data_IF_582208454445
#
_entry.id   IF_582208454445
#
_cell.length_a   1.000
_cell.length_b   1.000
_cell.length_c   1.000
_cell.angle_alpha   90.00
_cell.angle_beta   90.00
_cell.angle_gamma   90.00
#
_symmetry.space_group_name_H-M   'P 1'
#
loop_
_entity.id
_entity.type
_entity.pdbx_description
1 polymer ?
#
# COMPACT_ATOMS: atom_id res chain seq x y z
N UNK A 1 7.81 11.66 -24.59
CA UNK A 1 8.59 11.79 -25.59
C UNK A 1 9.17 13.33 -24.90
N UNK A 2 10.76 13.38 -25.05
CA UNK A 2 11.44 14.25 -24.86
C UNK A 2 11.34 15.58 -25.85
N UNK A 3 11.30 16.73 -25.56
CA UNK A 3 11.05 18.00 -26.97
C UNK A 3 12.70 18.20 -27.10
N UNK A 4 13.26 18.48 -27.72
CA UNK A 4 14.69 19.43 -28.01
C UNK A 4 14.76 20.11 -27.27
N UNK A 5 14.11 21.51 -26.97
CA UNK A 5 14.06 22.38 -25.70
C UNK A 5 14.30 21.99 -24.42
N UNK A 6 13.89 20.86 -23.82
CA UNK A 6 13.72 19.93 -22.79
C UNK A 6 15.23 19.54 -22.63
N UNK A 7 15.84 18.84 -23.65
CA UNK A 7 17.13 18.21 -23.88
C UNK A 7 18.31 19.82 -23.83
N UNK A 8 18.18 20.80 -24.72
CA UNK A 8 19.38 21.66 -24.63
C UNK A 8 19.39 22.29 -22.91
N UNK A 9 18.25 21.84 -22.55
CA UNK A 9 18.39 22.93 -21.08
C UNK A 9 19.17 22.11 -20.49
N UNK A 10 19.01 20.80 -20.72
CA UNK A 10 19.67 19.87 -19.80
C UNK A 10 21.09 19.65 -19.91
N UNK A 11 21.52 19.94 -21.53
CA UNK A 11 22.62 20.57 -21.30
C UNK A 11 23.17 21.26 -21.30
N UNK A 12 22.91 22.43 -20.69
CA UNK A 12 23.30 23.62 -19.78
C UNK A 12 23.27 23.53 -18.43
N UNK A 13 22.74 22.42 -17.81
CA UNK A 13 22.64 22.25 -16.40
C UNK A 13 23.85 21.16 -15.97
N UNK A 14 25.45 21.88 -16.18
CA UNK A 14 26.43 21.16 -15.73
C UNK A 14 26.70 20.72 -14.50
N UNK A 15 26.06 21.33 -13.12
CA UNK A 15 26.88 20.59 -12.17
C UNK A 15 25.08 20.12 -11.25
N UNK A 16 24.52 19.45 -12.32
CA UNK A 16 23.31 18.46 -11.69
C UNK A 16 23.86 17.48 -11.59
N UNK A 17 23.17 16.74 -10.26
CA UNK A 17 23.44 15.09 -9.93
C UNK A 17 22.54 14.29 -11.09
N UNK A 18 21.82 14.56 -11.11
CA UNK A 18 20.48 14.57 -12.44
C UNK A 18 21.09 14.06 -13.51
N UNK A 19 21.78 14.54 -13.81
CA UNK A 19 22.54 14.25 -15.58
C UNK A 19 23.60 14.07 -15.76
N UNK A 20 24.00 12.91 -16.25
CA UNK A 20 25.37 12.44 -16.93
C UNK A 20 25.16 12.40 -18.82
N UNK A 21 26.59 13.19 -18.78
CA UNK A 21 27.25 13.45 -20.65
C UNK A 21 28.27 12.16 -20.41
N UNK A 22 27.87 11.76 -21.91
CA UNK A 22 29.33 10.96 -22.65
C UNK A 22 29.32 10.64 -24.12
N UNK A 23 30.50 11.26 -24.47
CA UNK A 23 30.58 10.77 -25.86
C UNK A 23 30.65 9.75 -26.53
N UNK A 24 31.06 8.57 -25.70
CA UNK A 24 31.22 6.94 -25.64
C UNK A 24 29.88 6.54 -25.88
N UNK A 25 30.24 5.41 -26.90
CA UNK A 25 28.63 4.46 -27.42
C UNK A 25 29.10 3.15 -27.14
N UNK A 26 29.96 2.57 -26.27
CA UNK A 26 30.47 1.42 -26.10
C UNK A 26 30.39 1.08 -24.59
N UNK A 27 30.92 2.22 -23.80
CA UNK A 27 31.17 2.15 -22.23
C UNK A 27 29.57 1.62 -21.33
N UNK A 28 29.25 0.05 -21.69
CA UNK A 28 27.92 -0.44 -21.04
C UNK A 28 28.46 -0.17 -19.51
N UNK A 29 29.59 -0.71 -18.90
CA UNK A 29 29.40 -0.31 -17.63
C UNK A 29 29.19 0.49 -16.60
N UNK A 30 30.14 2.51 -17.78
CA UNK A 30 29.97 3.44 -17.20
C UNK A 30 28.35 4.05 -16.83
N UNK A 31 27.52 3.18 -18.16
CA UNK A 31 26.10 3.72 -18.20
C UNK A 31 25.09 3.03 -17.45
N UNK A 32 25.61 1.67 -17.18
CA UNK A 32 24.86 0.90 -16.07
C UNK A 32 24.82 1.29 -14.68
N UNK A 33 25.92 2.07 -14.38
CA UNK A 33 26.19 2.48 -13.44
C UNK A 33 25.76 4.03 -12.75
N UNK A 34 25.65 4.56 -14.35
CA UNK A 34 24.34 5.73 -14.11
C UNK A 34 23.08 5.81 -13.80
N UNK A 35 22.64 4.90 -14.42
CA UNK A 35 21.18 4.31 -14.26
C UNK A 35 21.18 3.66 -13.45
N UNK A 36 22.02 2.79 -12.79
CA UNK A 36 21.90 2.80 -10.81
C UNK A 36 21.70 3.91 -10.12
N UNK A 37 22.70 4.69 -10.74
CA UNK A 37 22.48 6.15 -9.44
C UNK A 37 21.53 6.44 -9.76
N UNK A 38 20.92 7.11 -10.82
CA UNK A 38 19.52 7.91 -10.94
C UNK A 38 18.50 7.09 -10.57
N UNK A 39 18.45 5.52 -10.81
CA UNK A 39 17.30 4.85 -10.09
C UNK A 39 17.46 4.69 -8.60
N UNK A 40 18.36 4.57 -7.70
CA UNK A 40 18.64 5.12 -6.61
C UNK A 40 18.14 6.38 -6.06
N UNK A 41 18.25 7.34 -6.63
CA UNK A 41 17.79 8.67 -6.35
C UNK A 41 18.64 9.12 -5.03
N UNK A 42 19.85 8.95 -4.86
CA UNK A 42 20.29 9.17 -2.91
C UNK A 42 19.59 10.75 -2.91
N UNK A 43 19.56 11.69 -3.14
CA UNK A 43 19.17 13.14 -2.28
C UNK A 43 18.09 13.32 -2.00
N UNK A 44 16.89 12.01 -3.39
CA UNK A 44 15.94 12.14 -2.98
C UNK A 44 14.84 12.89 -3.49
N UNK A 45 14.89 13.43 -5.12
CA UNK A 45 14.56 14.83 -5.68
C UNK A 45 12.88 14.14 -5.91
N UNK A 46 12.73 12.85 -6.06
CA UNK A 46 11.64 12.20 -6.59
C UNK A 46 11.47 12.50 -8.43
N UNK A 47 12.76 13.34 -9.34
CA UNK A 47 12.38 13.32 -10.06
C UNK A 47 13.04 12.16 -11.30
N UNK A 48 13.23 12.20 -12.56
CA UNK A 48 14.03 11.70 -13.55
C UNK A 48 15.70 12.04 -13.46
N UNK A 49 16.11 10.92 -13.91
CA UNK A 49 18.00 11.27 -13.96
C UNK A 49 18.05 11.37 -15.64
N UNK A 50 19.02 11.69 -16.55
CA UNK A 50 19.45 11.53 -17.81
C UNK A 50 20.58 10.97 -17.81
N UNK A 51 21.03 10.45 -18.73
CA UNK A 51 22.12 9.94 -19.35
C UNK A 51 21.80 10.23 -20.75
N UNK A 52 22.56 11.31 -21.41
CA UNK A 52 23.03 11.59 -22.44
C UNK A 52 24.15 11.36 -23.07
N UNK A 53 24.03 10.55 -24.13
CA UNK A 53 25.28 9.49 -25.14
C UNK A 53 24.87 10.75 -25.95
N UNK A 54 26.83 11.27 -26.58
CA UNK A 54 26.72 12.21 -27.52
C UNK A 54 26.66 13.73 -27.78
N UNK A 55 27.07 13.85 -25.80
CA UNK A 55 27.41 15.50 -25.82
C UNK A 55 28.41 15.29 -24.78
N UNK A 56 29.61 16.57 -25.17
CA UNK A 56 30.82 16.81 -24.57
C UNK A 56 30.34 16.27 -22.71
N UNK A 57 31.31 17.09 -21.90
CA UNK A 57 30.81 17.36 -20.40
C UNK A 57 30.81 18.57 -19.84
N UNK A 58 31.23 19.53 -21.04
CA UNK A 58 30.72 21.21 -21.53
C UNK A 58 29.22 21.27 -22.01
N UNK A 59 28.48 20.56 -21.84
CA UNK A 59 27.36 20.32 -22.87
C UNK A 59 27.10 20.29 -24.23
N UNK A 60 28.33 20.79 -24.72
CA UNK A 60 27.99 20.66 -26.47
C UNK A 60 27.84 19.20 -27.14
N UNK A 61 27.74 19.32 -28.19
CA UNK A 61 27.29 18.32 -28.85
C UNK A 61 29.17 17.62 -29.26
N UNK A 62 28.66 16.03 -29.28
CA UNK A 62 29.75 15.28 -30.01
C UNK A 62 29.72 15.00 -31.47
N UNK A 63 28.81 15.52 -32.28
CA UNK A 63 28.31 14.82 -33.64
C UNK A 63 28.33 13.64 -33.67
N UNK A 64 27.78 12.95 -33.13
CA UNK A 64 27.51 11.54 -32.84
C UNK A 64 26.19 11.23 -33.90
N UNK A 65 26.11 10.50 -34.97
CA UNK A 65 24.95 9.66 -35.08
C UNK A 65 24.09 8.87 -34.39
N UNK A 66 22.65 8.98 -34.07
CA UNK A 66 22.48 8.26 -33.00
C UNK A 66 21.52 6.82 -33.97
N UNK A 67 21.91 5.74 -33.96
CA UNK A 67 21.64 4.39 -34.66
C UNK A 67 20.61 3.80 -33.49
N UNK A 68 19.99 2.70 -34.49
CA UNK A 68 18.90 2.13 -33.55
C UNK A 68 19.71 0.94 -33.29
N UNK A 69 20.94 0.55 -33.38
CA UNK A 69 21.63 -0.42 -32.71
C UNK A 69 22.26 0.28 -31.08
N UNK A 70 22.93 1.52 -31.26
CA UNK A 70 23.04 2.36 -30.16
C UNK A 70 21.72 2.43 -29.05
N UNK A 71 20.66 2.69 -29.23
CA UNK A 71 19.45 2.71 -29.20
C UNK A 71 18.94 1.24 -28.44
N UNK A 72 19.25 0.50 -29.36
CA UNK A 72 18.83 -1.49 -28.53
C UNK A 72 20.08 -1.45 -27.65
N UNK A 73 21.20 -0.85 -27.52
CA UNK A 73 21.90 -1.26 -26.76
C UNK A 73 22.15 -0.74 -25.46
N UNK A 74 21.55 0.77 -25.82
CA UNK A 74 20.78 1.38 -24.34
C UNK A 74 19.45 0.65 -23.41
N UNK A 75 18.59 0.59 -24.31
CA UNK A 75 18.13 -0.29 -23.78
C UNK A 75 17.95 -2.12 -22.94
N UNK A 76 18.98 -2.55 -23.50
CA UNK A 76 19.31 -3.83 -23.48
C UNK A 76 20.00 -3.77 -21.70
N UNK A 77 20.66 -2.27 -21.56
CA UNK A 77 21.23 -2.47 -19.83
C UNK A 77 20.25 -2.78 -18.80
N UNK A 78 18.41 -2.61 -19.17
CA UNK A 78 17.79 -2.73 -18.67
C UNK A 78 17.24 -4.33 -18.12
N UNK A 79 17.58 -5.12 -19.24
CA UNK A 79 17.23 -6.31 -19.34
C UNK A 79 18.64 -7.45 -19.26
N UNK A 80 19.79 -6.95 -19.05
CA UNK A 80 20.89 -8.00 -18.83
C UNK A 80 20.75 -8.58 -17.97
N UNK A 81 20.11 -8.89 -16.56
CA UNK A 81 20.29 -9.17 -15.38
C UNK A 81 21.08 -8.82 -14.67
N UNK A 82 22.17 -7.62 -15.03
CA UNK A 82 23.53 -6.78 -13.96
C UNK A 82 22.76 -5.61 -13.42
N UNK A 83 21.62 -5.13 -13.81
CA UNK A 83 21.01 -4.04 -12.89
C UNK A 83 19.80 -4.78 -12.31
N UNK A 84 19.48 -4.51 -11.42
CA UNK A 84 18.80 -5.49 -10.07
C UNK A 84 18.50 -4.87 -9.09
N UNK A 85 17.15 -4.34 -8.71
CA UNK A 85 16.07 -5.06 -9.63
C UNK A 85 15.35 -3.48 -10.89
N UNK A 86 15.34 -3.97 -11.55
CA UNK A 86 15.75 -3.69 -13.11
C UNK A 86 14.71 -2.21 -13.16
N UNK A 87 15.51 -1.31 -13.79
CA UNK A 87 15.25 0.06 -13.46
C UNK A 87 13.56 0.50 -14.16
N UNK A 88 12.93 1.60 -13.97
CA UNK A 88 11.99 2.38 -14.57
C UNK A 88 12.67 3.00 -15.91
N UNK A 89 13.10 2.88 -17.11
CA UNK A 89 13.88 4.16 -17.89
C UNK A 89 13.10 3.73 -19.54
N UNK A 90 12.85 4.81 -19.99
CA UNK A 90 12.91 4.60 -21.68
C UNK A 90 14.34 5.51 -22.60
N UNK A 91 14.10 5.25 -23.52
CA UNK A 91 15.37 4.99 -24.13
C UNK A 91 14.95 5.55 -25.68
N UNK A 92 15.32 7.46 -26.06
CA UNK A 92 14.82 8.17 -26.82
C UNK A 92 16.27 8.77 -27.96
N UNK A 93 15.89 9.09 -29.42
CA UNK A 93 16.85 9.90 -29.94
C UNK A 93 15.68 11.10 -30.03
N UNK A 94 16.59 11.93 -29.95
CA UNK A 94 16.75 13.66 -30.26
C UNK A 94 17.25 14.11 -31.17
N UNK A 95 16.46 15.17 -31.95
CA UNK A 95 17.66 15.79 -32.65
C UNK A 95 17.50 17.48 -32.37
N UNK A 96 18.94 17.97 -32.15
CA UNK A 96 19.16 19.09 -31.88
C UNK A 96 19.47 19.74 -32.82
N UNK A 97 19.62 21.47 -32.75
CA UNK A 97 20.00 22.32 -33.64
C UNK A 97 21.93 21.54 -33.48
N UNK A 98 22.39 21.89 -34.36
CA UNK A 98 23.72 21.26 -34.66
C UNK A 98 24.24 19.75 -33.97
N UNK A 99 23.10 18.70 -33.92
CA UNK A 99 23.50 16.76 -33.54
C UNK A 99 22.36 16.20 -33.54
N UNK A 100 22.92 15.26 -33.49
CA UNK A 100 21.87 14.74 -32.47
C UNK A 100 22.49 13.98 -31.40
N UNK A 101 21.39 13.15 -30.39
CA UNK A 101 21.72 12.50 -28.93
C UNK A 101 21.04 11.39 -28.52
N UNK A 102 21.42 10.52 -28.09
CA UNK A 102 20.53 9.64 -27.35
C UNK A 102 20.26 9.98 -26.19
N UNK A 103 18.68 9.34 -25.29
CA UNK A 103 19.10 10.16 -24.44
C UNK A 103 18.54 9.03 -23.72
N UNK A 104 18.62 8.63 -22.82
CA UNK A 104 18.21 7.48 -21.37
C UNK A 104 17.46 8.46 -20.31
N UNK A 105 16.22 8.48 -20.14
CA UNK A 105 15.24 8.81 -19.12
C UNK A 105 15.60 7.55 -17.80
N UNK A 106 15.70 7.82 -16.29
CA UNK A 106 15.87 7.11 -15.46
C UNK A 106 14.68 7.27 -14.36
N UNK A 107 13.63 6.52 -14.09
CA UNK A 107 12.82 7.30 -13.11
C UNK A 107 13.11 6.82 -11.69
N UNK A 108 13.44 7.28 -10.90
CA UNK A 108 13.56 6.81 -9.22
C UNK A 108 12.89 5.93 -8.97
N UNK A 109 13.48 4.84 -8.49
CA UNK A 109 12.81 3.60 -8.07
C UNK A 109 12.11 3.41 -7.04
N UNK A 110 10.75 2.99 -6.88
CA UNK A 110 10.03 2.37 -5.45
C UNK A 110 10.60 1.37 -4.80
N UNK A 111 11.72 0.50 -5.19
CA UNK A 111 12.00 -0.47 -4.49
C UNK A 111 13.51 0.23 -4.29
N UNK A 112 14.40 0.70 -3.64
CA UNK A 112 15.46 0.99 -3.49
C UNK A 112 16.05 -0.11 -2.58
N UNK A 113 17.09 -0.18 -2.72
CA UNK A 113 18.30 0.31 -3.63
C UNK A 113 18.54 -0.99 -4.76
N UNK A 114 18.57 -0.81 -6.11
CA UNK A 114 19.18 -0.88 -7.19
C UNK A 114 20.30 -1.05 -6.88
N UNK A 115 20.97 -2.13 -7.85
CA UNK A 115 22.35 -2.78 -8.00
C UNK A 115 22.86 -3.05 -8.62
N UNK A 116 23.81 -2.75 -9.06
CA UNK A 116 24.68 -3.40 -10.10
C UNK A 116 25.90 -3.95 -10.54
N UNK A 117 25.81 -5.21 -10.93
CA UNK A 117 26.95 -6.36 -10.51
C UNK A 117 27.25 -6.23 -8.55
N UNK A 118 25.64 -6.58 -8.11
CA UNK A 118 25.83 -6.72 -6.79
C UNK A 118 26.16 -5.31 -6.20
N UNK A 119 26.62 -4.11 -6.57
CA UNK A 119 27.41 -2.82 -6.27
C UNK A 119 25.92 -2.12 -5.99
N UNK A 120 25.97 -0.99 -5.22
CA UNK A 120 24.63 -0.14 -4.94
C UNK A 120 25.71 1.03 -5.50
N UNK A 121 25.36 1.79 -6.80
CA UNK A 121 25.67 3.14 -7.23
C UNK A 121 24.98 4.20 -6.83
N UNK A 122 25.53 5.88 -6.14
CA UNK A 122 24.93 6.81 -6.03
C UNK A 122 25.34 7.79 -6.63
N UNK A 123 24.85 9.26 -6.54
CA UNK A 123 25.04 10.09 -7.10
C UNK A 123 24.84 11.33 -5.91
N UNK A 124 26.36 11.94 -5.40
CA UNK A 124 26.29 13.02 -4.42
C UNK A 124 26.72 14.54 -5.53
N UNK A 125 26.06 15.39 -5.35
CA UNK A 125 26.49 16.36 -6.52
C UNK A 125 26.70 15.49 -7.75
N UNK A 126 27.33 16.56 -8.99
CA UNK A 126 27.86 15.66 -9.87
C UNK A 126 28.79 14.57 -9.91
N UNK A 127 29.09 13.81 -9.10
CA UNK A 127 30.19 12.27 -8.73
C UNK A 127 29.19 11.77 -8.67
N UNK A 128 29.60 10.76 -8.98
CA UNK A 128 28.87 9.00 -9.40
C UNK A 128 29.90 8.50 -8.17
N UNK A 129 29.19 7.38 -7.34
CA UNK A 129 30.20 6.75 -5.96
C UNK A 129 29.98 5.25 -5.87
N UNK A 130 30.72 4.35 -5.09
CA UNK A 130 29.92 3.21 -4.73
C UNK A 130 28.68 3.34 -3.08
N UNK A 131 28.33 3.60 -2.82
CA UNK A 131 27.84 3.74 -1.61
C UNK A 131 28.28 2.69 -0.34
N UNK A 132 28.43 3.71 0.52
CA UNK A 132 28.75 2.70 1.85
C UNK A 132 27.81 1.99 2.53
N UNK A 133 27.86 1.79 3.87
CA UNK A 133 27.16 0.84 4.66
C UNK A 133 25.74 1.61 5.25
N UNK A 134 26.10 2.91 5.47
CA UNK A 134 25.24 3.61 6.13
C UNK A 134 23.98 4.27 5.04
N UNK A 135 24.78 4.36 3.58
CA UNK A 135 23.99 4.76 2.26
C UNK A 135 23.01 4.02 1.75
N UNK A 136 23.45 2.54 1.66
CA UNK A 136 22.61 1.79 1.83
C UNK A 136 21.71 1.26 2.30
N UNK A 137 21.80 1.63 3.64
CA UNK A 137 20.93 1.25 4.72
C UNK A 137 19.76 2.34 4.92
N UNK A 138 20.11 3.89 4.41
CA UNK A 138 19.23 4.81 4.06
C UNK A 138 18.40 4.51 3.06
N UNK A 139 18.57 4.09 1.86
CA UNK A 139 18.19 3.46 0.76
C UNK A 139 17.15 2.22 1.24
N UNK A 140 17.60 1.45 1.83
CA UNK A 140 16.95 0.44 1.98
C UNK A 140 15.50 0.64 3.10
N UNK A 141 15.87 1.59 3.70
CA UNK A 141 15.12 2.27 5.05
C UNK A 141 14.14 3.66 4.24
N UNK A 142 14.27 4.19 3.33
CA UNK A 142 13.26 4.47 2.34
C UNK A 142 12.85 3.52 1.35
N UNK A 143 13.49 2.53 1.00
CA UNK A 143 12.27 1.34 0.23
C UNK A 143 11.07 1.10 1.33
N UNK A 144 11.58 0.50 2.73
CA UNK A 144 10.56 0.32 3.51
C UNK A 144 9.36 1.81 3.81
N UNK A 145 10.16 2.58 4.08
CA UNK A 145 9.05 3.94 3.45
C UNK A 145 7.83 3.50 2.79
N UNK A 146 8.44 3.61 1.65
CA UNK A 146 7.75 3.42 0.11
C UNK A 146 6.61 2.48 -0.20
N UNK A 147 7.29 1.09 0.86
CA UNK A 147 5.94 0.09 1.04
C UNK A 147 4.52 0.97 1.64
N UNK A 148 4.14 1.36 0.58
CA UNK A 148 2.43 2.00 1.38
C UNK A 148 1.58 0.41 0.78
N UNK A 149 0.98 0.59 2.13
CA UNK A 149 0.10 -0.63 2.20
C UNK A 149 -1.00 -0.56 1.63
N UNK A 150 -1.78 -2.03 0.98
CA UNK A 150 -2.85 -1.85 -0.21
C UNK A 150 -3.94 -0.91 0.41
N UNK A 151 -4.30 -0.61 1.82
CA UNK A 151 -5.01 -0.08 2.34
C UNK A 151 -4.86 1.63 2.21
N UNK A 152 -3.39 2.06 2.34
CA UNK A 152 -3.28 3.37 2.13
C UNK A 152 -2.93 3.80 0.52
N UNK A 153 -2.75 3.16 -0.46
CA UNK A 153 -2.96 3.09 -1.57
C UNK A 153 -4.45 4.21 -2.10
N UNK A 154 -4.00 5.00 -2.74
CA UNK A 154 -5.04 6.14 -3.24
C UNK A 154 -6.12 5.30 -4.74
N UNK A 155 -7.53 5.28 -4.75
CA UNK A 155 -8.42 4.63 -5.25
C UNK A 155 -9.04 5.67 -6.11
N UNK A 156 -8.60 5.95 -7.67
CA UNK A 156 -8.15 6.57 -8.76
C UNK A 156 -9.77 7.10 -9.12
N UNK A 157 -10.61 6.18 -9.00
CA UNK A 157 -11.59 6.06 -9.41
C UNK A 157 -12.86 7.21 -8.36
N UNK A 158 -12.46 7.19 -6.81
CA UNK A 158 -13.06 7.94 -6.02
C UNK A 158 -12.30 9.58 -6.37
N UNK A 159 -13.46 10.22 -5.57
CA UNK A 159 -13.45 11.53 -5.27
C UNK A 159 -13.73 12.06 -3.57
N UNK A 160 -13.53 12.92 -3.11
CA UNK A 160 -13.87 13.44 -2.00
C UNK A 160 -15.53 13.45 -1.62
N UNK A 161 -16.20 13.25 -3.25
CA UNK A 161 -17.70 12.92 -2.47
C UNK A 161 -18.22 11.80 -2.50
N UNK A 162 -17.71 11.06 -2.48
CA UNK A 162 -17.66 9.17 -2.40
C UNK A 162 -17.42 9.16 -0.84
N UNK A 163 -16.62 9.93 -0.32
CA UNK A 163 -16.92 9.71 1.49
C UNK A 163 -17.87 10.69 2.04
N UNK A 164 -18.77 10.06 3.32
CA UNK A 164 -19.71 10.63 4.45
C UNK A 164 -19.23 11.36 5.27
N UNK A 165 -18.77 12.61 5.10
CA UNK A 165 -17.99 13.40 5.90
C UNK A 165 -18.52 13.34 7.48
N UNK A 166 -20.16 13.22 7.50
CA UNK A 166 -20.35 13.04 8.74
C UNK A 166 -19.98 11.80 9.19
N UNK A 167 -19.53 10.57 9.06
CA UNK A 167 -18.83 9.31 9.52
C UNK A 167 -17.13 9.82 9.99
N UNK A 168 -16.49 10.86 9.02
CA UNK A 168 -15.33 11.27 9.26
C UNK A 168 -15.93 12.38 10.42
N UNK A 169 -16.37 13.33 10.78
CA UNK A 169 -16.39 14.20 11.74
C UNK A 169 -16.87 13.14 13.08
N UNK A 170 -17.77 12.30 13.12
CA UNK A 170 -17.93 11.18 14.58
C UNK A 170 -16.43 10.45 15.02
N UNK A 171 -15.89 10.43 13.97
CA UNK A 171 -14.84 9.25 14.09
C UNK A 171 -13.66 10.40 14.70
N UNK A 172 -13.35 11.42 14.12
CA UNK A 172 -12.02 12.42 15.15
C UNK A 172 -12.78 13.22 16.47
N UNK A 173 -14.36 13.12 16.54
CA UNK A 173 -14.73 13.49 17.99
C UNK A 173 -14.49 12.36 18.70
N UNK A 174 -14.44 11.02 18.32
CA UNK A 174 -14.12 9.92 19.42
C UNK A 174 -12.45 9.79 19.59
N UNK A 175 -11.85 10.08 18.09
CA UNK A 175 -10.15 9.76 18.66
C UNK A 175 -9.51 11.01 18.36
N UNK A 176 -9.81 12.27 18.26
CA UNK A 176 -8.80 13.05 18.67
C UNK A 176 -9.32 14.53 19.51
N UNK A 177 -8.62 14.86 20.71
CA UNK A 177 -8.62 15.56 21.65
C UNK A 177 -9.20 16.93 21.12
N UNK A 178 -10.38 17.21 21.96
CA UNK A 178 -11.03 18.56 21.29
C UNK A 178 -10.43 19.76 21.25
N UNK A 179 -9.36 19.88 22.03
CA UNK A 179 -8.89 21.22 21.86
C UNK A 179 -8.18 21.02 20.33
N UNK A 180 -7.04 19.95 20.27
CA UNK A 180 -6.70 19.94 18.92
C UNK A 180 -7.57 20.14 17.54
N UNK A 181 -8.39 19.76 17.98
CA UNK A 181 -9.79 19.87 17.16
C UNK A 181 -10.35 21.16 16.32
N UNK A 182 -10.68 22.02 17.68
CA UNK A 182 -11.08 23.27 17.74
C UNK A 182 -9.54 24.48 17.12
N UNK A 183 -8.17 23.96 17.63
CA UNK A 183 -6.71 24.24 17.26
C UNK A 183 -6.39 24.53 16.02
N UNK A 184 -7.37 23.01 14.76
CA UNK A 184 -6.92 22.52 14.06
C UNK A 184 -7.75 23.20 12.37
N UNK A 185 -6.82 24.34 11.66
CA UNK A 185 -7.27 25.08 10.51
C UNK A 185 -7.06 24.50 9.31
N UNK A 186 -6.50 23.18 8.97
CA UNK A 186 -6.47 22.05 8.01
C UNK A 186 -7.52 22.48 6.93
N UNK A 187 -7.22 21.57 6.11
CA UNK A 187 -8.34 21.44 5.13
C UNK A 187 -9.02 20.06 5.54
N UNK A 188 -10.45 19.92 4.92
CA UNK A 188 -10.75 18.61 5.13
C UNK A 188 -9.87 17.48 4.38
N UNK A 189 -9.03 17.42 3.36
CA UNK A 189 -8.41 16.87 2.60
C UNK A 189 -7.05 16.49 4.02
N UNK A 190 -6.13 17.48 4.24
CA UNK A 190 -5.45 17.69 4.88
C UNK A 190 -5.56 16.82 6.17
N UNK A 191 -6.85 17.45 6.70
CA UNK A 191 -7.11 15.96 8.24
C UNK A 191 -7.69 14.85 7.98
N UNK A 192 -7.80 14.40 6.11
CA UNK A 192 -8.19 12.92 5.88
C UNK A 192 -6.91 12.26 5.97
N UNK A 193 -5.96 13.03 4.99
CA UNK A 193 -4.21 12.78 4.68
C UNK A 193 -3.33 12.51 6.02
N UNK A 194 -3.74 13.07 7.04
CA UNK A 194 -2.72 12.92 8.31
C UNK A 194 -3.40 11.88 9.23
N UNK A 195 -4.67 11.21 8.89
CA UNK A 195 -5.32 9.78 9.18
C UNK A 195 -4.95 8.67 7.71
N UNK A 196 -4.33 8.98 7.23
CA UNK A 196 -3.74 7.95 5.38
C UNK A 196 -4.94 7.61 5.09
N UNK A 197 -6.14 8.32 5.21
CA UNK A 197 -7.78 8.25 4.47
C UNK A 197 -7.76 9.29 3.19
N UNK A 198 -6.71 9.73 2.83
CA UNK A 198 -6.66 10.92 1.63
C UNK A 198 -5.27 10.75 1.31
N UNK A 199 -4.62 10.49 -0.10
CA UNK A 199 -3.59 10.84 -0.73
C UNK A 199 -3.41 12.70 -1.45
N UNK A 200 -2.92 13.32 -0.67
CA UNK A 200 -2.73 14.58 -1.05
C UNK A 200 -1.38 15.07 -2.44
N UNK A 201 -1.15 13.77 -2.89
CA UNK A 201 -0.23 13.93 -3.91
C UNK A 201 -1.43 13.52 -5.39
N UNK A 202 -2.15 12.79 -5.12
CA UNK A 202 -3.41 12.18 -6.53
C UNK A 202 -4.40 13.16 -6.04
N UNK A 203 -4.78 13.49 -4.78
CA UNK A 203 -5.46 14.17 -4.85
C UNK A 203 -7.20 13.31 -4.34
N UNK A 204 -6.99 12.13 -4.25
CA UNK A 204 -7.96 10.85 -3.73
C UNK A 204 -7.80 10.55 -2.89
N UNK A 205 -9.14 9.79 -2.54
CA UNK A 205 -9.61 8.59 -1.39
C UNK A 205 -8.62 7.66 -1.34
N UNK A 206 -8.08 7.27 -0.22
CA UNK A 206 -7.23 6.00 -0.52
C UNK A 206 -8.47 4.71 -0.08
N UNK A 207 -7.64 3.87 -0.08
CA UNK A 207 -8.69 2.38 0.10
C UNK A 207 -9.16 2.35 1.74
N UNK A 208 -8.38 2.79 2.55
CA UNK A 208 -8.63 2.86 3.77
C UNK A 208 -9.96 4.11 4.27
N UNK A 209 -10.11 5.38 3.71
CA UNK A 209 -10.31 6.32 3.54
C UNK A 209 -11.71 5.66 2.85
N UNK A 210 -12.40 5.25 1.77
CA UNK A 210 -13.30 4.67 1.18
C UNK A 210 -13.84 3.19 2.19
N UNK A 211 -13.38 2.45 2.53
CA UNK A 211 -13.63 1.39 3.80
C UNK A 211 -14.03 2.08 5.24
N UNK A 212 -13.66 3.00 5.63
CA UNK A 212 -13.96 3.81 6.75
C UNK A 212 -15.28 4.88 6.76
N UNK A 213 -15.20 5.59 5.40
CA UNK A 213 -15.97 6.90 5.29
C UNK A 213 -16.46 6.40 4.36
N UNK A 214 -16.48 5.59 2.89
CA UNK A 214 -17.13 5.75 1.80
C UNK A 214 -18.50 5.59 1.75
N UNK A 215 -19.54 6.17 1.06
CA UNK A 215 -21.02 6.56 0.96
C UNK A 215 -21.22 4.55 0.52
N UNK A 216 -20.90 4.11 -0.78
CA UNK A 216 -20.53 2.66 -1.46
C UNK A 216 -18.98 1.81 -1.35
N UNK A 217 -18.96 1.84 -0.13
CA UNK A 217 -17.24 1.03 -0.45
C UNK A 217 -16.95 0.04 -1.25
N UNK A 218 -18.33 -1.00 -1.82
CA UNK A 218 -18.18 -1.99 -2.74
C UNK A 218 -18.57 -1.78 -4.02
N UNK A 219 -18.51 -0.65 -4.02
CA UNK A 219 -18.60 -0.07 -5.87
C UNK A 219 -17.38 -0.29 -6.08
N UNK A 220 -16.19 0.36 -5.09
CA UNK A 220 -14.57 0.69 -5.54
C UNK A 220 -13.74 -0.56 -5.28
N UNK A 221 -14.34 -1.52 -4.04
CA UNK A 221 -13.39 -2.64 -3.91
C UNK A 221 -14.78 -3.85 -3.67
N UNK A 222 -14.91 -4.49 -4.83
CA UNK A 222 -16.22 -5.16 -5.43
C UNK A 222 -16.32 -6.54 -4.02
N UNK A 223 -15.26 -6.87 -3.42
CA UNK A 223 -15.43 -8.03 -2.51
C UNK A 223 -15.42 -7.45 -0.81
N UNK A 224 -15.70 -5.94 -0.71
CA UNK A 224 -15.16 -5.12 0.68
C UNK A 224 -17.08 -5.29 1.33
N UNK A 225 -17.25 -6.40 1.29
CA UNK A 225 -18.60 -7.10 2.33
C UNK A 225 -18.63 -8.41 3.18
N UNK A 226 -19.47 -8.50 3.85
CA UNK A 226 -19.51 -9.43 4.43
C UNK A 226 -21.22 -10.49 3.94
N UNK A 227 -20.62 -12.02 4.03
CA UNK A 227 -21.77 -12.97 3.74
C UNK A 227 -21.93 -13.41 4.68
N UNK A 228 -22.98 -13.18 5.51
CA UNK A 228 -23.28 -14.01 6.33
C UNK A 228 -24.60 -14.99 6.13
N UNK A 229 -24.53 -16.01 6.66
CA UNK A 229 -25.49 -17.55 6.43
C UNK A 229 -25.37 -18.33 8.08
N UNK A 230 -26.66 -18.21 8.11
CA UNK A 230 -27.07 -19.30 9.16
C UNK A 230 -27.89 -20.62 8.91
N UNK A 231 -27.22 -21.77 9.22
CA UNK A 231 -27.65 -22.96 8.87
C UNK A 231 -28.10 -23.67 9.81
N UNK A 232 -29.31 -24.55 9.99
CA UNK A 232 -30.30 -25.74 10.94
C UNK A 232 -29.68 -26.89 11.27
N UNK A 233 -28.46 -26.95 10.14
CA UNK A 233 -27.75 -28.28 10.41
C UNK A 233 -26.67 -27.87 10.27
N UNK A 234 -25.35 -29.09 10.78
CA UNK A 234 -23.76 -28.56 10.64
C UNK A 234 -23.30 -28.85 9.03
N UNK A 235 -24.17 -28.53 7.99
CA UNK A 235 -23.98 -28.91 6.47
C UNK A 235 -24.05 -27.46 5.73
N UNK A 236 -23.98 -27.23 4.39
CA UNK A 236 -24.16 -26.74 3.71
C UNK A 236 -25.43 -26.35 2.65
N UNK A 237 -25.68 -28.48 2.85
CA UNK A 237 -26.91 -28.77 2.24
C UNK A 237 -28.14 -28.44 2.27
N UNK A 238 -28.75 -27.87 3.50
CA UNK A 238 -29.88 -27.35 4.02
C UNK A 238 -29.66 -26.32 3.53
N UNK A 239 -31.53 -25.22 3.18
CA UNK A 239 -31.52 -23.76 3.03
C UNK A 239 -31.14 -23.18 4.39
N UNK A 240 -30.16 -22.06 4.07
CA UNK A 240 -30.39 -21.23 5.39
C UNK A 240 -31.30 -20.67 5.82
N UNK A 241 -31.81 -20.57 7.28
CA UNK A 241 -32.38 -19.96 8.35
C UNK A 241 -32.35 -18.43 7.73
N UNK A 242 -31.37 -17.98 7.81
CA UNK A 242 -31.09 -16.56 7.79
C UNK A 242 -29.63 -16.58 7.03
N UNK A 243 -30.09 -15.60 5.84
CA UNK A 243 -29.19 -15.18 4.82
C UNK A 243 -29.01 -13.92 4.58
N UNK A 244 -27.53 -12.73 4.58
CA UNK A 244 -27.75 -11.57 4.28
C UNK A 244 -26.05 -11.11 3.68
N UNK A 245 -26.29 -10.83 2.96
CA UNK A 245 -24.98 -9.81 1.84
C UNK A 245 -25.15 -8.05 3.07
N UNK A 246 -24.26 -7.85 4.12
CA UNK A 246 -24.00 -7.16 4.72
C UNK A 246 -22.76 -6.17 4.04
N UNK A 247 -23.05 -4.77 3.48
CA UNK A 247 -22.32 -3.45 2.99
C UNK A 247 -22.75 -2.63 3.68
N UNK A 248 -21.19 -1.34 3.22
CA UNK A 248 -21.52 -0.60 3.43
C UNK A 248 -19.99 0.24 4.15
N UNK A 249 -19.81 1.08 4.93
CA UNK A 249 -18.37 1.92 5.50
C UNK A 249 -18.46 0.40 6.46
N UNK A 250 -17.46 0.49 7.40
CA UNK A 250 -16.99 -0.12 8.43
C UNK A 250 -17.60 -0.52 9.71
N UNK A 251 -17.96 0.91 9.90
CA UNK A 251 -19.02 0.70 11.13
C UNK A 251 -20.27 0.28 11.33
N UNK A 252 -20.88 0.54 10.00
CA UNK A 252 -22.03 -0.12 9.65
C UNK A 252 -22.09 -1.45 9.60
N UNK A 253 -20.58 -2.43 9.06
CA UNK A 253 -20.40 -3.30 8.88
C UNK A 253 -20.60 -4.36 10.14
N UNK A 254 -19.66 -3.46 11.22
CA UNK A 254 -19.58 -4.03 12.47
C UNK A 254 -20.75 -4.15 13.08
N UNK A 255 -21.55 -3.22 13.67
CA UNK A 255 -22.70 -2.97 14.11
C UNK A 255 -24.01 -4.10 13.45
N UNK A 256 -23.92 -4.05 12.01
CA UNK A 256 -24.68 -4.98 11.73
C UNK A 256 -24.41 -6.49 11.90
N UNK A 257 -23.33 -6.90 12.01
CA UNK A 257 -22.58 -8.00 12.17
C UNK A 257 -22.73 -8.43 14.05
N UNK A 258 -22.79 -7.10 14.42
CA UNK A 258 -22.67 -7.88 16.22
C UNK A 258 -24.38 -7.63 16.57
N UNK A 259 -25.28 -6.98 15.64
CA UNK A 259 -26.88 -7.25 15.97
C UNK A 259 -26.96 -8.72 15.51
N UNK A 260 -26.43 -9.24 14.31
CA UNK A 260 -26.59 -10.26 14.04
C UNK A 260 -25.73 -11.68 14.77
N UNK A 261 -24.85 -11.17 16.06
CA UNK A 261 -24.21 -12.51 16.77
C UNK A 261 -25.50 -12.61 17.38
N UNK A 262 -25.50 -11.14 18.28
CA UNK A 262 -26.58 -11.31 19.27
C UNK A 262 -27.59 -11.68 19.06
N UNK A 263 -28.32 -11.64 18.22
CA UNK A 263 -29.45 -12.13 17.99
C UNK A 263 -29.55 -13.73 17.52
N UNK A 264 -28.23 -14.30 17.29
CA UNK A 264 -28.42 -15.95 16.92
C UNK A 264 -27.73 -16.38 18.32
N UNK A 265 -26.71 -15.84 19.21
CA UNK A 265 -25.74 -16.45 20.09
C UNK A 265 -26.84 -16.70 21.30
N UNK A 266 -27.81 -16.93 21.23
CA UNK A 266 -28.81 -17.34 22.48
C UNK A 266 -29.51 -18.70 22.83
N UNK A 267 -28.66 -19.21 23.99
CA UNK A 267 -28.57 -20.51 23.96
C UNK A 267 -30.58 -20.18 25.07
N UNK A 268 -31.05 -21.44 24.98
CA UNK A 268 -32.29 -21.84 25.25
C UNK A 268 -31.61 -21.78 27.36
N UNK A 269 -32.61 -21.64 28.32
CA UNK A 269 -32.47 -21.11 29.45
C UNK A 269 -31.54 -22.08 30.15
N UNK A 270 -30.70 -22.39 30.62
CA UNK A 270 -29.95 -23.29 31.14
C UNK A 270 -30.68 -23.21 32.80
N UNK A 271 -31.06 -24.56 33.29
CA UNK A 271 -30.99 -24.45 35.25
C UNK A 271 -29.52 -24.15 35.51
N UNK A 272 -29.96 -22.61 36.35
CA UNK A 272 -28.36 -22.32 36.88
C UNK A 272 -28.38 -22.91 38.23
N UNK A 273 -27.78 -22.59 39.02
CA UNK A 273 -27.85 -23.00 40.81
C UNK A 273 -28.43 -21.55 41.09
N UNK A 274 -29.70 -21.94 41.23
CA UNK A 274 -30.88 -20.92 42.10
C UNK A 274 -32.22 -20.88 41.50
N UNK A 275 -32.79 -20.37 42.02
CA UNK A 275 -34.24 -20.21 41.80
C UNK A 275 -34.24 -19.47 39.71
N UNK A 276 -33.59 -18.64 39.17
CA UNK A 276 -33.08 -18.04 38.39
C UNK A 276 -32.48 -18.31 36.82
N UNK A 277 -33.42 -19.13 35.90
CA UNK A 277 -32.72 -19.22 34.72
C UNK A 277 -32.02 -18.09 34.32
N UNK A 278 -30.42 -18.26 33.75
CA UNK A 278 -29.95 -16.96 33.15
C UNK A 278 -29.76 -17.35 31.77
N UNK A 279 -29.72 -16.85 30.70
CA UNK A 279 -29.55 -16.72 29.40
C UNK A 279 -27.93 -17.39 29.38
N UNK A 280 -27.59 -18.23 28.70
CA UNK A 280 -25.90 -18.16 28.83
C UNK A 280 -25.89 -18.31 27.12
N UNK A 281 -24.82 -17.52 26.64
CA UNK A 281 -24.70 -17.56 25.09
C UNK A 281 -23.66 -18.74 25.20
N UNK A 282 -23.51 -19.28 23.82
CA UNK A 282 -23.61 -20.69 23.10
C UNK A 282 -21.77 -20.37 22.96
N UNK A 283 -21.67 -19.08 22.65
CA UNK A 283 -20.52 -18.75 22.39
C UNK A 283 -20.11 -17.51 23.20
N UNK A 284 -18.59 -16.97 23.97
CA UNK A 284 -18.16 -15.95 24.25
C UNK A 284 -18.54 -14.92 23.03
N UNK A 285 -19.29 -13.84 23.15
CA UNK A 285 -19.52 -12.62 22.41
C UNK A 285 -18.28 -11.41 21.92
N UNK A 286 -17.41 -11.62 22.98
CA UNK A 286 -16.24 -11.24 23.15
C UNK A 286 -15.16 -11.72 21.86
N UNK A 287 -15.43 -13.15 21.70
CA UNK A 287 -14.31 -13.98 21.00
C UNK A 287 -14.62 -13.68 19.42
N UNK A 288 -16.15 -13.85 19.28
CA UNK A 288 -16.44 -13.88 18.03
C UNK A 288 -16.42 -12.73 17.72
N UNK A 289 -16.88 -11.51 17.88
CA UNK A 289 -16.23 -9.85 18.09
C UNK A 289 -14.71 -10.12 17.74
N UNK A 290 -13.96 -10.80 18.33
CA UNK A 290 -12.32 -10.52 18.52
C UNK A 290 -11.55 -11.28 17.07
N UNK A 291 -12.24 -12.46 16.12
CA UNK A 291 -12.29 -13.55 14.86
C UNK A 291 -12.29 -12.48 14.16
N UNK A 292 -14.36 -12.11 14.18
CA UNK A 292 -14.83 -11.14 12.98
C UNK A 292 -13.68 -9.79 12.83
N UNK A 293 -13.58 -9.13 13.66
CA UNK A 293 -12.59 -7.95 13.73
C UNK A 293 -11.07 -7.95 12.77
N UNK A 294 -10.18 -9.38 13.29
CA UNK A 294 -8.92 -10.05 12.65
C UNK A 294 -9.72 -10.41 11.30
N UNK A 295 -10.68 -10.90 10.89
CA UNK A 295 -10.83 -11.23 9.37
C UNK A 295 -10.99 -10.04 8.62
N UNK A 296 -11.40 -8.80 9.49
CA UNK A 296 -11.69 -7.16 8.63
C UNK A 296 -10.14 -7.13 8.04
N UNK A 297 -9.68 -6.44 9.58
CA UNK A 297 -8.21 -5.85 9.49
C UNK A 297 -7.29 -6.82 8.66
N UNK A 298 -7.41 -7.90 8.47
CA UNK A 298 -6.24 -9.14 7.52
C UNK A 298 -6.76 -9.93 6.43
N UNK A 299 -7.81 -9.04 6.32
CA UNK A 299 -8.20 -9.43 4.40
C UNK A 299 -7.62 -8.62 3.64
N UNK A 300 -7.46 -9.45 2.41
CA UNK A 300 -6.81 -9.04 0.79
C UNK A 300 -8.11 -8.34 0.87
N UNK A 301 -7.93 -7.10 0.49
CA UNK A 301 -8.78 -6.27 0.01
C UNK A 301 -8.92 -6.09 -1.53
N UNK A 302 -7.86 -6.87 -2.34
CA UNK A 302 -7.70 -6.39 -4.19
C UNK A 302 -8.40 -7.86 -4.26
N UNK A 303 -8.94 -8.64 -3.84
CA UNK A 303 -9.84 -10.07 -3.70
C UNK A 303 -11.57 -9.44 -3.74
N UNK A 304 -12.03 -10.20 -4.47
CA UNK A 304 -13.41 -9.77 -5.20
C UNK A 304 -14.37 -10.93 -4.14
N UNK A 305 -13.32 -11.98 -3.32
CA UNK A 305 -14.07 -12.65 -2.16
C UNK A 305 -14.43 -12.14 -1.31
N UNK A 306 -15.77 -12.50 -0.38
CA UNK A 306 -16.34 -11.74 0.77
C UNK A 306 -15.38 -12.07 1.92
N UNK A 307 -15.59 -11.27 3.03
CA UNK A 307 -15.55 -11.98 4.26
C UNK A 307 -16.82 -13.03 4.65
N UNK A 308 -16.69 -14.06 4.86
CA UNK A 308 -17.99 -15.17 5.26
C UNK A 308 -17.86 -15.62 6.41
N UNK A 309 -19.14 -15.37 6.95
CA UNK A 309 -19.50 -16.06 8.30
C UNK A 309 -20.46 -17.11 8.20
N UNK A 310 -20.04 -17.85 8.82
CA UNK A 310 -21.25 -19.27 8.08
C UNK A 310 -21.60 -19.81 10.11
N UNK A 311 -22.70 -19.97 10.31
CA UNK A 311 -23.07 -20.14 11.69
C UNK A 311 -24.12 -21.60 10.77
N UNK A 312 -23.18 -22.65 11.65
CA UNK A 312 -23.71 -24.26 11.66
C UNK A 312 -24.09 -24.67 13.46
N UNK A 313 -25.34 -25.36 13.10
CA UNK A 313 -25.78 -25.93 13.99
C UNK A 313 -24.44 -26.30 15.65
N UNK A 314 -23.42 -27.02 15.08
CA UNK A 314 -22.54 -27.32 15.52
C UNK A 314 -20.75 -26.31 16.29
N UNK A 315 -21.08 -25.31 14.91
CA UNK A 315 -20.23 -24.25 14.75
C UNK A 315 -19.79 -23.08 14.16
N UNK A 316 -19.16 -22.22 14.14
CA UNK A 316 -18.98 -20.93 13.61
C UNK A 316 -17.79 -20.90 12.47
N UNK A 317 -17.65 -20.60 11.42
CA UNK A 317 -16.56 -20.42 10.28
C UNK A 317 -16.28 -19.25 9.98
N UNK A 318 -15.63 -18.62 10.14
CA UNK A 318 -15.13 -17.83 9.68
C UNK A 318 -14.02 -17.31 8.64
N UNK A 319 -14.57 -16.99 7.33
CA UNK A 319 -13.21 -17.27 6.46
C UNK A 319 -12.87 -15.61 5.55
N UNK A 320 -11.90 -15.68 5.65
CA UNK A 320 -11.21 -14.68 5.13
C UNK A 320 -10.39 -14.33 3.74
N UNK A 321 -10.34 -13.79 2.81
CA UNK A 321 -9.42 -13.61 1.48
C UNK A 321 -7.94 -13.38 2.00
N UNK A 322 -6.79 -13.80 1.78
CA UNK A 322 -5.87 -13.64 2.03
C UNK A 322 -5.21 -14.85 2.97
N UNK A 323 -3.77 -15.40 2.78
CA UNK A 323 -2.97 -15.94 3.93
C UNK A 323 -2.41 -15.10 4.82
N UNK A 324 -1.48 -15.95 5.57
CA UNK A 324 -0.73 -14.93 6.66
C UNK A 324 -0.18 -14.25 6.20
N UNK A 325 0.11 -12.74 6.71
CA UNK A 325 0.99 -11.72 6.19
C UNK A 325 2.51 -11.50 6.68
N UNK A 326 3.33 -11.21 6.34
CA UNK A 326 4.97 -10.25 6.21
C UNK A 326 5.41 -11.85 7.42
N UNK A 327 5.78 -11.56 8.67
CA UNK A 327 6.66 -12.29 8.87
C UNK A 327 5.31 -13.73 10.27
N UNK A 328 4.32 -13.81 9.83
CA UNK A 328 3.06 -14.46 10.70
C UNK A 328 3.19 -15.96 9.80
N UNK A 329 3.89 -16.76 10.70
CA UNK A 329 3.53 -18.53 10.16
C UNK A 329 2.50 -18.79 11.24
N UNK A 330 1.85 -20.20 10.95
CA UNK A 330 1.00 -20.97 11.84
C UNK A 330 1.56 -21.09 12.89
N UNK A 331 3.35 -21.21 13.19
CA UNK A 331 3.99 -21.68 14.65
C UNK A 331 3.71 -20.03 15.34
N UNK A 332 4.11 -18.87 14.66
CA UNK A 332 3.76 -17.62 15.35
C UNK A 332 2.85 -16.84 15.50
N UNK A 333 1.58 -17.32 14.94
CA UNK A 333 0.40 -16.45 14.91
C UNK A 333 -0.11 -16.13 16.13
N UNK A 334 0.32 -16.46 17.58
CA UNK A 334 0.14 -16.37 18.41
C UNK A 334 0.96 -15.41 19.34
N UNK A 335 2.02 -15.04 18.62
CA UNK A 335 3.11 -14.37 18.95
C UNK A 335 3.30 -13.22 18.52
N UNK A 336 3.31 -13.43 17.25
CA UNK A 336 3.64 -12.17 15.98
C UNK A 336 2.49 -11.84 15.66
N UNK A 337 2.17 -10.48 15.30
CA UNK A 337 1.12 -9.30 14.54
C UNK A 337 2.25 -8.51 13.44
N UNK A 338 1.61 -9.08 12.58
CA UNK A 338 1.81 -8.34 11.52
C UNK A 338 0.63 -7.72 10.42
N UNK A 339 0.17 -6.54 10.44
CA UNK A 339 -1.13 -5.99 9.60
C UNK A 339 -1.05 -6.34 7.86
N UNK A 340 -1.91 -6.58 7.45
CA UNK A 340 -1.99 -6.26 6.18
C UNK A 340 -2.92 -5.01 5.73
N UNK A 341 -3.66 -4.50 6.91
CA UNK A 341 -4.04 -2.96 6.74
C UNK A 341 -3.66 -2.53 7.51
N UNK A 342 -2.53 -2.08 7.71
CA UNK A 342 -2.13 -0.98 9.09
C UNK A 342 -3.17 0.03 9.74
N UNK A 343 -3.36 0.74 8.18
CA UNK A 343 -4.35 2.35 8.84
C UNK A 343 -5.50 1.85 9.06
N UNK A 344 -6.19 0.50 8.00
CA UNK A 344 -7.31 -0.09 8.69
C UNK A 344 -7.19 -0.59 10.69
N UNK A 345 -6.42 -1.20 10.62
CA UNK A 345 -6.36 -1.47 12.00
C UNK A 345 -6.42 -0.58 13.05
N UNK A 346 -4.87 0.44 12.56
CA UNK A 346 -4.97 1.89 13.67
C UNK A 346 -6.47 2.56 14.11
N UNK A 347 -7.10 2.60 12.94
CA UNK A 347 -8.57 3.03 12.96
C UNK A 347 -9.51 2.36 13.85
N UNK A 348 -9.43 1.07 13.29
CA UNK A 348 -10.14 0.11 14.46
C UNK A 348 -9.99 -0.14 15.96
N UNK A 349 -8.57 0.18 15.88
CA UNK A 349 -7.81 0.57 17.89
C UNK A 349 -8.68 1.46 18.31
N UNK A 350 -8.18 2.71 17.41
CA UNK A 350 -9.14 4.39 18.14
C UNK A 350 -10.44 4.11 17.86
N UNK A 351 -10.99 3.53 17.45
CA UNK A 351 -12.83 3.10 17.91
C UNK A 351 -13.12 2.18 18.46
N UNK A 352 -11.75 1.34 19.39
CA UNK A 352 -12.24 0.52 20.48
C UNK A 352 -12.54 -0.59 19.83
N UNK A 353 -12.73 -1.05 18.68
CA UNK A 353 -13.22 -2.77 18.48
C UNK A 353 -12.37 -3.33 18.76
N UNK A 354 -10.68 -3.20 18.31
CA UNK A 354 -9.78 -4.43 18.62
C UNK A 354 -8.74 -4.24 19.72
N UNK A 355 -8.40 -5.10 20.38
CA UNK A 355 -7.75 -5.04 21.84
C UNK A 355 -6.16 -4.46 21.10
N UNK A 356 -5.73 -3.60 21.90
CA UNK A 356 -4.47 -2.94 21.94
C UNK A 356 -3.29 -4.02 22.20
N UNK A 357 -3.26 -5.09 22.63
CA UNK A 357 -2.40 -6.08 23.02
C UNK A 357 -2.08 -7.12 22.38
N UNK A 358 -2.86 -7.25 21.19
CA UNK A 358 -2.83 -8.68 20.52
C UNK A 358 -3.21 -10.42 21.19
N UNK A 359 -3.55 -10.33 22.30
CA UNK A 359 -3.76 -11.49 22.90
C UNK A 359 -5.06 -12.36 22.41
N UNK A 360 -6.08 -11.16 21.85
CA UNK A 360 -7.50 -12.00 21.29
C UNK A 360 -7.21 -13.48 20.73
N UNK A 361 -6.68 -13.63 19.96
CA UNK A 361 -6.33 -15.54 19.39
C UNK A 361 -5.87 -16.37 20.05
N UNK A 362 -5.01 -16.00 21.36
CA UNK A 362 -4.73 -16.72 21.89
C UNK A 362 -5.97 -16.83 23.38
N UNK A 363 -6.38 -16.28 23.33
CA UNK A 363 -7.65 -16.16 24.66
C UNK A 363 -8.82 -16.67 24.54
N UNK A 364 -8.98 -16.66 22.66
CA UNK A 364 -9.69 -17.12 22.25
C UNK A 364 -9.49 -18.84 21.72
N UNK A 365 -8.47 -19.85 22.18
CA UNK A 365 -8.07 -21.36 21.97
C UNK A 365 -8.21 -21.25 23.26
N UNK A 366 -8.52 -20.50 24.11
CA UNK A 366 -8.00 -21.08 25.65
C UNK A 366 -9.80 -21.19 26.20
N UNK A 367 -10.75 -20.85 25.40
CA UNK A 367 -11.95 -21.55 25.66
C UNK A 367 -12.79 -22.51 24.93
#
# INVERSE_FOLDING_TARGET
>A
MLTPEFVLDLLTDLESDRIERTTSTGNTDKFAQAICAFGNDYPGHRKPGYLIVGANDDGSLAGLTVTDELLRNLGGIRADGNVLPPPAMSVEKVVLPGGEVAVVQVQPSTVPPIRYKGRVYIRTGPRKGIANEQEERILSERRASLITTFDAHPVHEATLTDLTMRLFDEYRMQVVDPDIIAANHRTTEEKLASLRCFDLTSGKPTVAGILLFGTNPRYFLPGAYVQFLKFPGASMTERPDDEKEISGDLRTIVETMRQKIVAHNLTPLSQGEGFRDQPRPDYPEWALRELFHNAIIHRDYQSTTPVRFYWFADRIEIQSAGGLYGEVTPETLTRRNSYRNPVLAEAMKSMDYVNRYGYGIQRAQEL
#
